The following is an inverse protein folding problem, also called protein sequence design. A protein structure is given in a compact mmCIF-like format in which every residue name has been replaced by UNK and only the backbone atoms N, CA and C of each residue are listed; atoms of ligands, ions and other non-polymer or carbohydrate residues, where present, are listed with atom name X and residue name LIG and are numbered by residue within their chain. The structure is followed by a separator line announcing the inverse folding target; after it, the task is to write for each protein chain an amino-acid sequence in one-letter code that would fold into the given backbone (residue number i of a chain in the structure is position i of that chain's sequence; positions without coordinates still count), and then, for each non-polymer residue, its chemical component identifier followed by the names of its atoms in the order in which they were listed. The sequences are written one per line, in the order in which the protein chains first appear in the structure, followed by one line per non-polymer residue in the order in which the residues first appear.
data_IF_745368016188
#
_entry.id   IF_745368016188
#
_cell.length_a   1.000
_cell.length_b   1.000
_cell.length_c   1.000
_cell.angle_alpha   90.00
_cell.angle_beta   90.00
_cell.angle_gamma   90.00
#
_symmetry.space_group_name_H-M   'P 1'
#
loop_
_entity.id
_entity.type
_entity.pdbx_description
1 polymer ?
#
# COMPACT_ATOMS: atom_id res chain seq x y z
N UNK A 1 -11.74 33.27 -0.79
CA UNK A 1 -13.24 32.41 -1.28
C UNK A 1 -12.99 31.06 -0.79
N UNK A 2 -14.40 30.87 -0.08
CA UNK A 2 -14.72 29.37 0.28
C UNK A 2 -15.00 28.41 -1.01
N UNK A 3 -13.64 27.37 -1.23
CA UNK A 3 -14.19 26.18 -1.47
C UNK A 3 -14.13 25.00 -0.79
N UNK A 4 -15.25 24.50 -1.13
CA UNK A 4 -16.38 23.27 -0.37
C UNK A 4 -15.63 22.27 -0.42
N UNK A 5 -15.24 22.18 0.92
CA UNK A 5 -14.82 21.12 1.64
C UNK A 5 -15.24 19.41 1.04
N UNK A 6 -14.53 19.00 0.21
CA UNK A 6 -14.63 17.62 -0.24
C UNK A 6 -14.28 16.52 0.12
N UNK A 7 -14.49 16.41 1.52
CA UNK A 7 -14.30 14.70 2.05
C UNK A 7 -13.05 14.09 2.56
N UNK A 8 -12.42 14.74 2.38
CA UNK A 8 -11.28 14.04 2.80
C UNK A 8 -10.29 14.11 3.84
N UNK A 9 -9.61 13.94 4.80
CA UNK A 9 -9.34 14.26 6.47
C UNK A 9 -7.57 14.48 6.00
N UNK A 10 -7.22 14.86 5.00
CA UNK A 10 -5.71 15.30 4.69
C UNK A 10 -5.01 16.28 5.05
N UNK A 11 -4.44 16.26 5.96
CA UNK A 11 -3.57 17.39 6.21
C UNK A 11 -2.65 18.03 5.27
N UNK A 12 -2.99 19.40 4.78
CA UNK A 12 -2.37 19.61 3.58
C UNK A 12 -1.59 20.71 3.98
N UNK A 13 -0.11 20.05 3.55
CA UNK A 13 1.44 20.82 4.15
C UNK A 13 2.08 21.65 2.60
N UNK A 14 1.72 22.89 2.21
CA UNK A 14 2.27 23.48 0.94
C UNK A 14 3.72 23.30 1.68
N UNK A 15 4.75 22.41 0.65
CA UNK A 15 5.77 22.58 0.59
C UNK A 15 6.70 23.44 -0.49
N UNK A 16 7.20 24.61 0.02
CA UNK A 16 8.46 25.17 -0.73
C UNK A 16 9.95 24.73 -1.06
N UNK A 17 9.94 24.31 -2.16
CA UNK A 17 11.67 23.64 -2.41
C UNK A 17 11.10 22.44 -2.64
N UNK A 18 10.67 21.29 -3.98
CA UNK A 18 10.72 20.65 -4.43
C UNK A 18 11.78 20.65 -5.19
N UNK A 19 13.03 19.71 -4.49
CA UNK A 19 14.38 19.56 -5.28
C UNK A 19 13.76 18.80 -7.11
N UNK A 20 13.60 19.60 -7.99
CA UNK A 20 12.78 19.29 -9.19
C UNK A 20 13.41 17.70 -9.87
N UNK A 21 15.12 17.77 -10.29
CA UNK A 21 15.51 17.17 -10.79
C UNK A 21 15.21 15.22 -10.05
N UNK A 22 15.10 15.23 -8.87
CA UNK A 22 15.60 14.09 -8.17
C UNK A 22 13.89 13.50 -8.03
N UNK A 23 12.71 14.13 -8.44
CA UNK A 23 11.66 14.73 -8.60
C UNK A 23 11.11 12.80 -9.07
N UNK A 24 9.66 12.48 -8.90
CA UNK A 24 8.81 11.30 -9.24
C UNK A 24 7.68 12.06 -9.04
N UNK A 25 6.43 12.38 -9.84
CA UNK A 25 5.31 12.75 -9.39
C UNK A 25 4.10 12.05 -10.82
N UNK A 26 3.24 11.66 -9.88
CA UNK A 26 1.88 11.20 -10.58
C UNK A 26 1.07 12.30 -10.53
N UNK A 27 0.83 12.97 -11.89
CA UNK A 27 0.03 14.10 -11.78
C UNK A 27 -0.98 13.31 -12.46
N UNK A 28 -2.18 13.84 -12.01
CA UNK A 28 -3.33 13.89 -12.79
C UNK A 28 -3.19 15.03 -14.35
N UNK A 29 -4.17 14.40 -15.11
CA UNK A 29 -3.73 14.93 -16.97
C UNK A 29 -5.04 15.29 -16.93
N UNK A 30 -5.92 16.53 -17.49
CA UNK A 30 -7.26 17.16 -17.65
C UNK A 30 -6.91 17.05 -19.53
N UNK A 31 -7.52 16.45 -20.14
CA UNK A 31 -7.57 16.70 -21.92
C UNK A 31 -8.81 17.23 -22.07
N UNK A 32 -9.38 18.30 -22.71
CA UNK A 32 -10.58 18.94 -23.24
C UNK A 32 -10.50 18.65 -24.84
N UNK A 33 -11.16 17.09 -25.25
CA UNK A 33 -10.87 16.89 -26.74
C UNK A 33 -12.36 17.17 -27.34
N UNK A 34 -12.59 17.61 -28.63
CA UNK A 34 -13.71 17.80 -29.36
C UNK A 34 -14.18 16.68 -29.80
N UNK A 35 -15.50 16.21 -29.39
CA UNK A 35 -16.40 15.29 -29.90
C UNK A 35 -17.36 16.06 -31.25
N UNK A 36 -17.10 15.52 -32.85
CA UNK A 36 -18.71 16.05 -33.51
C UNK A 36 -19.47 15.41 -33.61
N UNK A 37 -19.73 14.56 -32.67
CA UNK A 37 -20.60 13.60 -32.13
C UNK A 37 -22.12 14.39 -31.22
N UNK A 38 -21.16 15.09 -30.63
CA UNK A 38 -21.87 15.78 -29.27
C UNK A 38 -21.91 17.47 -29.53
N UNK A 39 -21.56 18.19 -30.61
CA UNK A 39 -21.83 19.75 -31.39
C UNK A 39 -22.88 19.36 -31.62
N UNK A 40 -23.74 20.47 -30.99
CA UNK A 40 -25.47 21.08 -31.28
C UNK A 40 -26.01 20.45 -30.65
N UNK A 41 -25.68 19.47 -29.67
CA UNK A 41 -26.96 18.85 -28.35
C UNK A 41 -26.71 19.44 -27.33
N UNK A 42 -26.57 20.40 -27.31
CA UNK A 42 -26.40 21.84 -26.19
C UNK A 42 -27.57 21.68 -25.23
N UNK A 43 -27.85 21.74 -24.05
CA UNK A 43 -29.51 22.29 -23.63
C UNK A 43 -29.53 23.64 -23.65
N UNK A 44 -30.69 23.70 -24.51
CA UNK A 44 -31.46 24.93 -24.86
C UNK A 44 -31.78 25.26 -23.35
N UNK A 45 -30.63 26.24 -22.89
CA UNK A 45 -30.92 26.84 -21.54
C UNK A 45 -30.18 28.19 -21.29
N UNK A 46 -28.97 28.24 -21.66
CA UNK A 46 -28.13 28.86 -21.15
C UNK A 46 -27.28 29.88 -22.92
N UNK A 47 -27.08 30.96 -23.07
CA UNK A 47 -26.09 31.78 -23.51
C UNK A 47 -25.08 31.99 -22.89
N UNK A 48 -24.07 31.06 -22.99
CA UNK A 48 -22.46 31.25 -22.42
C UNK A 48 -22.05 31.78 -23.64
N UNK A 49 -21.04 32.68 -23.44
CA UNK A 49 -20.75 33.33 -24.61
C UNK A 49 -19.79 32.91 -25.43
N UNK A 50 -18.93 31.80 -25.08
CA UNK A 50 -17.93 31.30 -25.82
C UNK A 50 -18.63 29.60 -25.28
N UNK A 51 -18.84 29.19 -26.47
CA UNK A 51 -19.70 27.66 -26.34
C UNK A 51 -18.78 26.65 -26.97
N UNK A 52 -18.54 25.92 -25.36
CA UNK A 52 -17.79 24.39 -25.44
C UNK A 52 -18.89 23.64 -25.60
N UNK A 53 -19.11 23.60 -26.78
CA UNK A 53 -20.22 22.42 -27.24
C UNK A 53 -19.08 21.49 -28.27
N UNK A 54 -19.47 20.24 -27.49
CA UNK A 54 -19.31 19.11 -28.15
C UNK A 54 -17.19 18.75 -27.62
N UNK A 55 -17.35 19.47 -26.40
CA UNK A 55 -16.15 19.09 -26.14
C UNK A 55 -16.30 18.50 -24.65
N UNK A 56 -15.40 17.20 -24.57
CA UNK A 56 -15.64 16.08 -23.36
C UNK A 56 -14.31 15.90 -22.88
N UNK A 57 -14.65 16.00 -21.49
CA UNK A 57 -13.56 15.81 -20.57
C UNK A 57 -12.41 14.51 -20.27
N UNK A 58 -11.42 14.50 -20.97
CA UNK A 58 -10.88 12.93 -20.42
C UNK A 58 -9.93 13.25 -19.20
N UNK A 59 -9.81 12.21 -18.21
CA UNK A 59 -8.51 12.24 -17.23
C UNK A 59 -7.84 11.12 -17.51
N UNK A 60 -6.56 11.92 -16.99
CA UNK A 60 -5.61 10.01 -16.82
C UNK A 60 -4.51 11.03 -16.43
N UNK A 61 -3.54 9.70 -16.02
CA UNK A 61 -2.40 10.11 -14.66
C UNK A 61 -1.14 10.02 -15.83
N UNK A 62 -0.54 10.68 -15.85
CA UNK A 62 1.42 10.57 -15.98
C UNK A 62 2.36 11.16 -14.64
N UNK A 63 3.24 9.88 -14.68
CA UNK A 63 4.45 10.17 -13.65
C UNK A 63 5.51 11.12 -14.74
N UNK A 64 5.86 12.05 -13.91
CA UNK A 64 6.57 12.85 -14.41
C UNK A 64 8.21 12.97 -13.36
N UNK A 65 8.62 12.88 -14.10
CA UNK A 65 10.32 12.82 -13.08
C UNK A 65 11.39 13.62 -14.06
N UNK A 66 11.93 14.22 -12.65
CA UNK A 66 12.54 15.39 -13.12
C UNK A 66 12.48 16.61 -13.66
N UNK A 67 13.15 17.52 -14.06
CA UNK A 67 12.76 19.02 -14.75
C UNK A 67 12.20 18.53 -16.29
N UNK A 68 12.29 17.16 -16.78
CA UNK A 68 12.04 16.76 -18.43
C UNK A 68 11.39 15.80 -18.36
N UNK A 69 10.01 15.83 -18.78
CA UNK A 69 9.76 14.59 -18.90
C UNK A 69 8.59 14.69 -20.18
N UNK A 70 9.19 13.70 -21.17
CA UNK A 70 7.99 13.65 -22.71
C UNK A 70 6.93 12.89 -22.25
N UNK A 71 5.92 13.66 -22.47
CA UNK A 71 4.42 12.94 -22.78
C UNK A 71 4.03 12.64 -24.12
N UNK A 72 3.57 11.83 -24.36
CA UNK A 72 2.74 10.95 -25.52
C UNK A 72 1.90 10.29 -24.96
N UNK A 73 0.77 10.91 -25.35
CA UNK A 73 -0.89 10.19 -25.25
C UNK A 73 -1.21 10.03 -26.60
N UNK A 74 -2.26 8.84 -26.33
CA UNK A 74 -2.93 8.29 -27.64
C UNK A 74 -4.13 8.76 -27.57
N UNK A 75 -4.65 9.73 -27.90
CA UNK A 75 -5.67 10.00 -28.15
C UNK A 75 -6.52 9.94 -29.21
N UNK A 76 -7.98 9.54 -29.16
CA UNK A 76 -9.00 9.37 -30.08
C UNK A 76 -9.33 10.24 -31.36
N UNK A 77 -9.50 11.56 -30.07
CA UNK A 77 -10.25 12.83 -30.61
C UNK A 77 -9.31 14.19 -30.35
N UNK A 78 -9.74 14.90 -31.07
CA UNK A 78 -9.00 15.89 -31.28
C UNK A 78 -8.51 16.85 -29.97
N UNK A 79 -7.38 17.03 -29.42
CA UNK A 79 -7.29 17.78 -28.67
C UNK A 79 -7.72 18.95 -28.53
N UNK A 80 -8.03 19.72 -27.45
CA UNK A 80 -8.44 21.27 -27.49
C UNK A 80 -8.25 21.97 -26.20
N UNK A 81 -7.67 21.81 -25.52
CA UNK A 81 -6.89 22.22 -23.99
C UNK A 81 -6.27 20.79 -23.49
N UNK A 82 -5.38 21.16 -22.81
CA UNK A 82 -4.81 20.21 -21.71
C UNK A 82 -4.37 20.74 -20.02
N UNK A 83 -4.94 20.55 -19.44
CA UNK A 83 -4.47 20.66 -17.55
C UNK A 83 -3.55 20.03 -17.18
N UNK A 84 -2.18 20.48 -17.08
CA UNK A 84 -1.40 19.32 -15.42
C UNK A 84 -1.89 19.83 -14.37
N UNK A 85 -2.09 19.02 -13.43
CA UNK A 85 -2.45 19.34 -12.15
C UNK A 85 -3.76 19.94 -11.97
N UNK A 86 -4.98 19.62 -12.39
CA UNK A 86 -6.05 20.95 -12.65
C UNK A 86 -6.68 21.20 -11.14
N UNK A 87 -6.82 20.33 -10.16
CA UNK A 87 -6.87 20.38 -9.14
C UNK A 87 -5.91 21.11 -7.82
N UNK A 88 -4.79 20.98 -8.68
CA UNK A 88 -3.34 21.04 -7.55
C UNK A 88 -3.27 20.27 -6.47
N UNK A 89 -3.31 18.79 -6.69
CA UNK A 89 -3.58 17.55 -5.79
C UNK A 89 -2.51 16.65 -6.18
N UNK A 90 -1.51 16.84 -6.06
CA UNK A 90 -0.48 15.50 -6.80
C UNK A 90 -0.72 14.56 -5.24
N UNK A 91 -1.75 13.43 -5.44
CA UNK A 91 -1.59 12.35 -4.91
C UNK A 91 -0.51 11.36 -4.88
N UNK A 92 0.36 11.40 -4.30
CA UNK A 92 1.32 10.40 -4.05
C UNK A 92 2.02 11.24 -2.59
N UNK A 93 2.56 9.70 -1.64
CA UNK A 93 3.15 9.63 -0.94
C UNK A 93 4.76 9.38 -1.54
N UNK A 94 5.73 10.92 -1.98
CA UNK A 94 6.95 10.18 -2.36
C UNK A 94 8.03 10.37 -1.49
N UNK A 95 8.89 9.39 -1.23
CA UNK A 95 9.92 8.79 -0.74
C UNK A 95 10.98 9.37 -1.32
N UNK A 96 11.79 10.83 -0.47
CA UNK A 96 13.37 11.00 -1.39
C UNK A 96 14.11 10.07 -0.88
N UNK A 97 14.86 9.26 -1.46
CA UNK A 97 15.87 8.49 -0.94
C UNK A 97 17.01 8.71 -0.19
N UNK A 98 17.23 10.41 -0.74
CA UNK A 98 17.96 11.02 0.18
C UNK A 98 17.44 11.33 1.82
N UNK A 99 16.37 11.74 1.50
CA UNK A 99 15.49 12.25 3.13
C UNK A 99 14.95 11.17 4.13
N UNK A 100 14.69 9.79 3.09
CA UNK A 100 14.10 8.60 3.78
C UNK A 100 14.79 7.40 3.03
N UNK A 101 16.13 7.10 3.20
CA UNK A 101 16.52 6.41 2.81
C UNK A 101 15.80 4.41 3.09
N UNK A 102 15.96 4.35 4.08
CA UNK A 102 15.57 2.93 5.04
C UNK A 102 13.61 3.24 3.91
N UNK A 103 13.01 4.17 3.93
CA UNK A 103 11.27 3.81 3.54
C UNK A 103 11.52 3.83 1.77
N UNK A 104 12.70 3.73 1.11
CA UNK A 104 12.91 3.76 -0.45
C UNK A 104 13.19 2.80 -0.67
N UNK A 105 14.38 2.17 -0.09
CA UNK A 105 15.05 0.91 0.63
C UNK A 105 13.93 -0.39 0.39
N UNK A 106 13.02 -0.02 1.50
CA UNK A 106 11.70 -0.58 2.01
C UNK A 106 10.61 -1.03 0.81
N UNK A 107 10.17 -0.22 0.09
CA UNK A 107 9.45 0.01 -1.40
C UNK A 107 9.84 -0.42 -1.98
N UNK A 108 10.90 -0.31 -2.38
CA UNK A 108 12.02 -0.82 -3.73
C UNK A 108 12.08 -2.37 -3.30
N UNK A 109 11.76 -2.88 -2.30
CA UNK A 109 11.72 -4.33 -1.84
C UNK A 109 10.69 -4.81 -1.73
N UNK A 110 9.39 -4.82 -1.55
CA UNK A 110 7.94 -4.33 -1.71
C UNK A 110 8.04 -4.82 -3.37
N UNK A 111 8.04 -3.66 -4.43
CA UNK A 111 8.06 -3.45 -5.81
C UNK A 111 9.21 -5.10 -6.22
N UNK A 112 10.00 -5.44 -6.01
CA UNK A 112 10.45 -6.71 -6.15
C UNK A 112 9.96 -8.33 -6.09
N UNK A 113 9.50 -7.87 -4.52
CA UNK A 113 8.68 -8.95 -4.00
C UNK A 113 7.41 -9.30 -4.95
N UNK A 114 6.72 -7.77 -5.31
CA UNK A 114 5.10 -8.58 -6.52
C UNK A 114 6.26 -8.74 -7.90
N UNK A 115 7.48 -8.13 -8.18
CA UNK A 115 7.95 -8.93 -9.59
C UNK A 115 8.64 -10.64 -9.00
N UNK A 116 8.13 -10.72 -8.34
CA UNK A 116 8.53 -12.02 -7.88
C UNK A 116 9.89 -12.41 -7.64
N UNK A 117 10.89 -11.73 -7.60
CA UNK A 117 12.47 -11.28 -7.52
C UNK A 117 12.52 -11.56 -6.28
N UNK A 118 12.26 -12.65 -5.45
CA UNK A 118 12.25 -12.89 -3.66
C UNK A 118 13.66 -12.37 -2.99
N UNK A 119 14.53 -12.42 -4.29
CA UNK A 119 16.30 -12.49 -3.90
C UNK A 119 16.36 -11.02 -3.51
N UNK A 120 16.25 -10.47 -4.94
CA UNK A 120 16.56 -8.84 -4.75
C UNK A 120 15.24 -7.76 -3.59
N UNK A 121 14.47 -8.73 -3.64
CA UNK A 121 13.68 -7.93 -2.01
C UNK A 121 14.37 -8.34 -0.57
N UNK A 122 15.02 -9.28 -0.64
CA UNK A 122 15.62 -9.85 0.88
C UNK A 122 16.97 -9.22 0.60
N UNK A 123 17.88 -8.57 0.02
CA UNK A 123 18.66 -7.94 -0.14
C UNK A 123 18.60 -6.66 0.12
N UNK A 124 17.58 -5.97 -0.82
CA UNK A 124 17.19 -4.76 -0.25
C UNK A 124 16.28 -3.97 1.28
N UNK A 125 15.63 -5.14 1.96
CA UNK A 125 15.37 -5.37 3.32
C UNK A 125 15.83 -5.34 4.28
N UNK A 126 17.42 -6.15 3.91
CA UNK A 126 18.21 -6.52 4.80
C UNK A 126 19.32 -4.78 4.48
N UNK A 127 19.54 -4.16 3.83
CA UNK A 127 20.40 -3.31 3.75
C UNK A 127 19.45 -2.27 3.92
N UNK A 128 18.03 -2.18 4.09
CA UNK A 128 16.98 -1.01 4.73
C UNK A 128 17.49 -1.32 6.06
N UNK A 129 17.59 -2.47 7.27
CA UNK A 129 17.50 -2.59 8.39
C UNK A 129 18.70 -1.85 8.82
N UNK A 130 19.71 -1.79 8.21
CA UNK A 130 21.00 -1.11 8.23
C UNK A 130 21.42 0.24 8.26
N UNK A 131 19.73 0.77 7.32
CA UNK A 131 19.92 2.05 7.31
C UNK A 131 19.07 2.82 7.48
N UNK A 132 19.94 4.66 8.12
CA UNK A 132 18.89 5.19 9.28
C UNK A 132 17.39 5.41 8.14
N UNK A 133 16.62 6.32 9.43
CA UNK A 133 15.26 6.76 8.85
C UNK A 133 15.05 7.71 7.85
N UNK A 134 16.42 8.42 8.16
CA UNK A 134 16.79 10.06 7.93
C UNK A 134 18.16 10.19 7.75
N UNK A 135 18.80 10.54 6.48
CA UNK A 135 19.61 11.50 6.66
C UNK A 135 20.31 12.84 7.27
N UNK A 136 19.22 13.58 7.52
CA UNK A 136 18.78 14.78 8.46
C UNK A 136 19.27 14.62 9.69
N UNK A 137 20.50 14.55 10.18
CA UNK A 137 20.75 14.28 11.56
C UNK A 137 20.69 16.02 12.56
N UNK A 138 20.42 16.94 11.86
CA UNK A 138 20.52 18.12 12.24
C UNK A 138 18.85 18.37 12.85
N UNK A 139 18.55 17.41 13.15
CA UNK A 139 17.06 17.66 14.11
C UNK A 139 17.52 18.46 15.62
N UNK A 140 17.63 19.73 15.93
CA UNK A 140 17.36 19.63 17.54
C UNK A 140 16.48 19.77 18.64
N UNK A 141 15.39 19.06 17.82
CA UNK A 141 14.59 19.21 18.69
C UNK A 141 13.99 17.90 19.11
N UNK A 142 13.95 17.20 20.30
CA UNK A 142 13.45 16.39 21.35
C UNK A 142 12.80 15.64 20.98
N UNK A 143 11.41 16.49 20.21
CA UNK A 143 9.72 16.16 20.17
C UNK A 143 9.78 15.45 18.64
N UNK A 144 10.85 15.76 17.34
CA UNK A 144 11.01 15.17 16.33
C UNK A 144 12.32 14.21 16.25
N UNK A 145 13.14 14.16 17.31
CA UNK A 145 14.20 12.95 16.91
C UNK A 145 13.48 11.36 17.91
N UNK A 146 12.03 11.50 19.18
CA UNK A 146 11.57 11.07 19.52
C UNK A 146 10.78 10.43 18.44
N UNK A 147 9.58 11.02 18.03
CA UNK A 147 9.13 10.52 16.45
C UNK A 147 10.05 10.20 15.27
N UNK A 148 11.04 10.55 15.15
CA UNK A 148 12.19 9.40 14.22
C UNK A 148 12.55 7.97 14.82
N UNK A 149 12.45 8.06 16.31
CA UNK A 149 12.77 6.99 16.53
C UNK A 149 12.00 5.94 16.74
N UNK A 150 10.65 6.39 16.95
CA UNK A 150 9.26 5.66 17.19
C UNK A 150 9.08 5.13 15.62
N UNK A 151 9.31 5.73 14.38
CA UNK A 151 9.43 6.24 13.28
C UNK A 151 10.72 4.33 12.49
N UNK A 152 11.84 4.81 13.09
CA UNK A 152 12.19 3.67 12.69
C UNK A 152 12.13 2.08 13.31
N UNK A 153 11.53 2.26 14.57
CA UNK A 153 11.56 0.92 15.15
C UNK A 153 10.09 0.52 14.33
N UNK A 154 8.89 1.54 14.17
CA UNK A 154 7.86 0.64 12.91
C UNK A 154 8.44 0.18 11.78
N UNK A 155 9.70 1.00 11.14
CA UNK A 155 10.05 0.37 9.98
C UNK A 155 10.28 -0.97 10.24
N UNK A 156 11.70 -1.14 11.08
CA UNK A 156 12.38 -2.28 11.55
C UNK A 156 11.09 -3.13 12.01
N UNK A 157 10.15 -3.33 13.04
CA UNK A 157 9.17 -4.15 12.62
C UNK A 157 8.47 -4.67 10.93
N UNK A 158 8.01 -4.06 10.78
CA UNK A 158 7.49 -4.06 8.76
C UNK A 158 8.36 -4.76 8.37
N UNK A 159 10.14 -4.11 8.56
CA UNK A 159 10.99 -4.89 7.30
C UNK A 159 10.93 -6.49 8.03
N UNK A 160 11.00 -6.36 9.36
CA UNK A 160 11.35 -8.01 9.53
C UNK A 160 10.14 -8.72 9.15
N UNK A 161 9.04 -8.19 9.70
CA UNK A 161 7.79 -8.96 8.98
C UNK A 161 8.04 -9.41 7.90
N UNK A 162 7.95 -8.56 6.88
CA UNK A 162 8.29 -8.79 5.16
C UNK A 162 9.57 -10.02 5.44
N UNK A 163 10.68 -9.64 5.58
CA UNK A 163 11.13 -11.15 5.89
C UNK A 163 11.57 -12.05 6.09
N UNK A 164 10.09 -12.30 7.14
CA UNK A 164 9.75 -13.22 7.72
C UNK A 164 9.03 -13.98 6.49
N UNK A 165 7.91 -13.51 5.82
CA UNK A 165 7.25 -13.96 4.59
C UNK A 165 7.84 -14.00 3.69
N UNK A 166 9.07 -13.39 3.01
CA UNK A 166 10.07 -14.24 1.99
C UNK A 166 10.41 -15.79 2.75
N UNK A 167 10.82 -15.70 3.82
CA UNK A 167 11.50 -16.76 4.27
C UNK A 167 10.51 -18.23 4.74
N UNK A 168 9.48 -17.49 4.98
CA UNK A 168 8.80 -18.70 4.85
C UNK A 168 7.63 -19.32 3.36
N UNK A 169 7.83 -18.30 2.68
CA UNK A 169 7.37 -18.67 0.90
C UNK A 169 8.55 -20.03 0.98
N UNK A 170 9.43 -19.66 1.15
CA UNK A 170 10.72 -20.39 1.13
C UNK A 170 10.87 -21.60 1.76
N UNK A 171 10.31 -21.85 2.85
CA UNK A 171 10.42 -22.93 3.96
C UNK A 171 11.44 -23.13 4.80
N UNK A 172 11.68 -21.64 4.68
CA UNK A 172 12.85 -21.12 5.98
C UNK A 172 12.60 -20.83 7.26
N UNK A 173 11.94 -22.00 7.57
CA UNK A 173 11.04 -21.63 8.95
C UNK A 173 12.00 -20.96 10.04
N UNK A 174 12.95 -21.70 10.14
CA UNK A 174 13.89 -21.19 11.37
C UNK A 174 14.83 -19.62 11.25
N UNK A 175 14.75 -19.10 9.91
CA UNK A 175 15.03 -17.79 9.64
C UNK A 175 13.98 -17.16 9.89
N UNK A 176 12.68 -17.18 9.48
CA UNK A 176 11.31 -16.90 9.30
C UNK A 176 10.85 -16.27 11.19
N UNK A 177 11.56 -17.34 12.04
CA UNK A 177 10.74 -17.48 13.38
C UNK A 177 11.93 -16.50 14.10
N UNK A 178 13.22 -16.31 13.63
CA UNK A 178 14.29 -15.28 14.18
C UNK A 178 13.46 -14.06 13.57
N UNK A 179 13.27 -13.59 12.57
CA UNK A 179 12.47 -12.26 12.19
C UNK A 179 11.20 -11.71 12.60
N UNK A 180 10.99 -13.22 13.13
CA UNK A 180 9.73 -12.99 13.98
C UNK A 180 9.27 -12.29 15.49
N UNK A 181 10.15 -12.74 15.70
CA UNK A 181 10.84 -12.48 16.84
C UNK A 181 11.84 -10.84 17.21
N UNK A 182 12.23 -10.65 15.91
CA UNK A 182 12.77 -9.04 16.23
C UNK A 182 11.79 -8.48 15.45
N UNK A 183 10.66 -8.48 14.98
CA UNK A 183 9.73 -7.85 14.93
C UNK A 183 8.74 -7.67 16.21
N UNK A 184 8.60 -8.63 17.07
CA UNK A 184 7.88 -8.69 18.29
C UNK A 184 8.41 -7.88 19.63
N UNK A 185 9.81 -7.64 19.37
CA UNK A 185 10.75 -7.00 20.20
C UNK A 185 10.50 -5.35 20.14
N UNK A 186 9.90 -5.15 18.55
CA UNK A 186 9.95 -3.67 18.58
C UNK A 186 8.02 -3.25 18.31
N UNK A 187 7.38 -4.33 18.57
CA UNK A 187 5.99 -4.06 18.47
C UNK A 187 5.81 -3.40 20.09
N UNK A 188 5.37 -2.23 20.13
CA UNK A 188 4.83 -1.77 21.08
C UNK A 188 3.10 -1.00 20.72
N UNK A 189 2.94 -0.61 22.22
CA UNK A 189 1.14 0.09 22.36
C UNK A 189 1.29 0.75 21.40
N UNK A 190 1.98 1.77 20.54
CA UNK A 190 2.11 2.47 19.59
C UNK A 190 1.88 2.10 18.28
N UNK A 191 2.34 0.89 18.37
CA UNK A 191 2.26 0.26 17.14
C UNK A 191 1.22 0.29 16.41
N UNK A 192 1.30 0.45 14.85
CA UNK A 192 -0.55 0.43 14.50
C UNK A 192 -1.16 -0.80 14.68
N UNK A 193 -2.28 -1.15 14.71
CA UNK A 193 -3.00 -2.29 14.79
C UNK A 193 -2.98 -3.10 13.29
N UNK A 194 -2.86 -2.84 12.51
CA UNK A 194 -2.68 -3.96 11.10
C UNK A 194 -1.06 -4.43 11.14
N UNK A 195 -0.15 -3.90 11.77
CA UNK A 195 1.18 -4.29 11.88
C UNK A 195 1.44 -5.40 12.49
N UNK A 196 0.78 -5.45 13.48
CA UNK A 196 0.49 -6.28 14.64
C UNK A 196 -0.22 -7.05 14.23
N UNK A 197 -1.66 -6.77 13.76
CA UNK A 197 -1.81 -8.14 12.79
C UNK A 197 -1.53 -9.17 11.38
N UNK A 198 -0.47 -8.12 11.22
CA UNK A 198 0.16 -8.51 9.94
C UNK A 198 1.28 -9.59 10.79
N UNK A 199 1.93 -9.33 11.80
CA UNK A 199 2.92 -10.13 12.46
C UNK A 199 2.19 -11.37 13.11
N UNK A 200 1.06 -11.48 13.40
CA UNK A 200 0.37 -12.67 14.11
C UNK A 200 -0.37 -13.31 13.03
N UNK A 201 -0.40 -13.01 11.68
CA UNK A 201 -0.59 -13.73 10.76
C UNK A 201 0.45 -14.06 10.17
N UNK A 202 1.85 -14.14 10.51
CA UNK A 202 3.19 -14.99 10.18
C UNK A 202 3.60 -15.87 10.92
N UNK A 203 3.14 -15.11 12.34
CA UNK A 203 3.69 -15.71 13.54
C UNK A 203 2.30 -17.37 13.11
N UNK A 204 0.93 -17.47 12.70
CA UNK A 204 0.19 -18.55 12.73
C UNK A 204 0.44 -19.07 11.17
N UNK A 205 1.01 -18.37 10.36
CA UNK A 205 1.68 -19.00 8.90
C UNK A 205 2.72 -20.02 9.55
N UNK A 206 3.65 -19.57 10.79
CA UNK A 206 5.13 -20.57 10.72
C UNK A 206 4.08 -21.93 11.88
N UNK A 207 3.56 -21.48 12.71
CA UNK A 207 2.81 -22.36 13.16
C UNK A 207 1.89 -23.52 12.49
N UNK A 208 1.60 -23.38 11.03
CA UNK A 208 1.09 -24.13 10.16
C UNK A 208 1.84 -25.01 9.59
N UNK A 209 3.35 -24.21 9.07
CA UNK A 209 4.28 -24.85 8.44
C UNK A 209 4.86 -26.14 9.58
N UNK A 210 4.88 -25.59 10.55
CA UNK A 210 5.39 -26.30 11.74
C UNK A 210 4.45 -27.97 12.75
N UNK A 211 3.15 -27.74 11.38
CA UNK A 211 1.96 -28.96 11.56
C UNK A 211 1.30 -28.15 13.23
N UNK A 212 1.53 -27.28 13.91
CA UNK A 212 1.14 -26.54 14.65
C UNK A 212 -0.27 -26.16 14.88
N UNK A 213 -1.74 -26.82 13.96
CA UNK A 213 -2.80 -26.12 13.71
C UNK A 213 -3.21 -25.54 14.69
N UNK A 214 -3.89 -25.86 16.17
CA UNK A 214 -4.08 -24.96 17.02
C UNK A 214 -3.60 -23.87 17.41
N UNK A 215 -2.43 -23.26 17.03
CA UNK A 215 -1.53 -22.21 17.42
C UNK A 215 -1.70 -21.45 16.57
N UNK A 216 -1.95 -22.09 15.51
CA UNK A 216 -1.87 -20.80 14.25
C UNK A 216 -3.56 -20.47 14.19
N UNK A 217 -4.36 -21.60 14.17
CA UNK A 217 -6.03 -20.84 14.60
C UNK A 217 -6.01 -20.13 15.77
N UNK A 218 -5.50 -19.67 16.76
CA UNK A 218 -5.49 -19.03 17.55
C UNK A 218 -5.08 -17.71 17.17
N UNK A 219 -4.26 -17.66 16.48
CA UNK A 219 -3.26 -16.17 16.08
C UNK A 219 -3.78 -15.87 14.65
N UNK A 220 -3.95 -16.92 14.04
CA UNK A 220 -5.11 -16.61 12.80
C UNK A 220 -6.36 -15.60 12.98
N UNK A 221 -7.01 -16.41 13.92
CA UNK A 221 -8.49 -15.77 14.55
C UNK A 221 -7.95 -14.18 15.17
N UNK A 222 -6.92 -13.89 15.60
CA UNK A 222 -6.48 -12.79 16.69
C UNK A 222 -6.12 -11.57 15.51
N UNK A 223 -5.32 -11.94 14.36
CA UNK A 223 -4.77 -11.32 13.30
C UNK A 223 -6.47 -11.16 12.41
N UNK A 224 -7.26 -11.91 12.22
CA UNK A 224 -8.30 -11.49 11.14
C UNK A 224 -9.78 -10.58 12.31
N UNK A 225 -9.41 -10.75 13.56
CA UNK A 225 -10.54 -9.66 14.15
C UNK A 225 -10.12 -8.26 14.80
N UNK A 226 -9.99 -7.32 13.59
CA UNK A 226 -10.06 -5.78 13.48
C UNK A 226 -11.15 -5.61 13.52
N UNK A 227 -11.97 -4.88 15.10
CA UNK A 227 -12.90 -3.83 14.52
C UNK A 227 -14.23 -4.99 15.18
N UNK A 228 -15.51 -4.49 14.65
CA UNK A 228 -16.77 -4.88 14.43
C UNK A 228 -16.86 -6.50 14.06
N UNK A 229 -15.79 -6.79 12.69
CA UNK A 229 -15.70 -7.54 11.33
C UNK A 229 -15.08 -8.64 12.02
N UNK A 230 -14.98 -9.72 12.09
CA UNK A 230 -14.69 -10.88 12.47
C UNK A 230 -14.13 -11.23 10.89
N UNK A 231 -12.94 -11.57 10.53
CA UNK A 231 -12.08 -11.62 9.13
C UNK A 231 -12.38 -10.41 8.18
N UNK A 232 -11.48 -9.51 9.05
CA UNK A 232 -11.19 -8.18 8.79
C UNK A 232 -9.35 -8.56 7.81
N UNK A 233 -9.43 -9.67 7.83
CA UNK A 233 -7.82 -9.61 7.41
C UNK A 233 -8.34 -10.11 5.82
N UNK A 234 -6.84 -9.57 4.83
CA UNK A 234 -6.92 -9.36 3.52
C UNK A 234 -7.45 -11.23 3.10
N UNK A 235 -7.35 -11.61 1.92
CA UNK A 235 -7.73 -12.53 1.44
C UNK A 235 -6.67 -14.07 1.90
N UNK A 236 -5.71 -13.68 1.91
CA UNK A 236 -4.66 -14.75 2.23
C UNK A 236 -5.19 -15.09 3.73
N UNK A 237 -4.96 -14.06 4.50
CA UNK A 237 -5.04 -14.10 6.21
C UNK A 237 -6.54 -15.15 6.51
N UNK A 238 -7.81 -15.21 5.69
CA UNK A 238 -8.52 -15.73 5.51
C UNK A 238 -8.40 -16.84 5.37
N UNK A 239 -7.74 -17.43 4.36
CA UNK A 239 -7.02 -18.49 3.54
C UNK A 239 -6.59 -19.58 4.53
N UNK A 240 -5.86 -18.81 5.10
CA UNK A 240 -4.55 -19.73 6.02
C UNK A 240 -5.97 -19.80 7.37
N UNK A 241 -6.79 -18.98 8.24
CA UNK A 241 -7.23 -19.36 9.12
C UNK A 241 -8.49 -20.30 8.62
N UNK A 242 -8.84 -20.64 7.45
CA UNK A 242 -9.90 -21.78 6.96
C UNK A 242 -8.79 -22.67 7.36
N UNK A 243 -7.41 -22.90 6.77
CA UNK A 243 -6.31 -24.27 6.37
C UNK A 243 -6.21 -24.55 7.78
N UNK A 244 -6.06 -23.89 8.82
CA UNK A 244 -5.93 -23.85 10.47
C UNK A 244 -6.73 -24.10 11.21
N UNK A 245 -8.12 -23.89 10.55
CA UNK A 245 -9.35 -24.92 11.35
C UNK A 245 -9.95 -25.85 10.55
N UNK A 246 -9.78 -26.18 9.14
CA UNK A 246 -9.62 -27.76 8.89
C UNK A 246 -8.51 -28.33 9.98
N UNK A 247 -6.72 -28.40 9.92
CA UNK A 247 -6.37 -28.64 10.57
C UNK A 247 -6.33 -29.25 11.55
N UNK A 248 -6.95 -28.17 12.50
CA UNK A 248 -7.40 -28.44 13.49
C UNK A 248 -8.68 -28.93 14.08
N UNK A 249 -9.62 -29.55 13.17
CA UNK A 249 -11.04 -30.03 12.92
C UNK A 249 -11.84 -29.04 13.80
N UNK A 250 -12.09 -27.73 13.64
CA UNK A 250 -12.54 -26.83 13.94
C UNK A 250 -13.61 -26.46 12.66
N UNK A 251 -14.71 -27.40 12.71
CA UNK A 251 -15.88 -27.25 11.55
C UNK A 251 -16.32 -25.93 11.52
N UNK A 252 -16.58 -25.48 12.84
CA UNK A 252 -17.77 -24.31 13.89
C UNK A 252 -16.67 -23.06 13.42
N UNK A 253 -15.60 -23.27 12.58
CA UNK A 253 -15.17 -21.73 12.28
C UNK A 253 -14.71 -22.04 10.77
N UNK A 254 -14.47 -23.12 10.16
CA UNK A 254 -14.08 -23.47 8.67
C UNK A 254 -15.00 -22.88 7.19
N UNK A 255 -16.57 -22.80 7.74
CA UNK A 255 -17.12 -22.60 7.02
C UNK A 255 -17.34 -21.21 7.01
N UNK A 256 -17.56 -20.47 7.98
CA UNK A 256 -17.34 -18.93 7.66
C UNK A 256 -15.75 -18.39 7.22
N UNK A 257 -15.12 -19.08 7.60
CA UNK A 257 -13.91 -18.57 6.82
C UNK A 257 -13.70 -18.89 5.35
N UNK A 258 -13.76 -20.25 4.96
CA UNK A 258 -14.01 -20.43 3.49
C UNK A 258 -15.22 -18.97 3.00
N UNK A 259 -16.33 -19.18 3.42
CA UNK A 259 -17.46 -18.49 2.51
C UNK A 259 -16.41 -16.91 2.61
N UNK A 260 -15.94 -16.73 3.11
CA UNK A 260 -15.30 -14.91 3.36
C UNK A 260 -13.91 -14.61 2.41
N UNK A 261 -13.16 -16.26 2.27
CA UNK A 261 -12.11 -16.35 1.66
C UNK A 261 -12.67 -15.69 0.44
N UNK A 262 -13.74 -16.99 -0.03
CA UNK A 262 -14.27 -16.90 -1.48
C UNK A 262 -14.87 -15.39 -1.70
N UNK A 263 -15.49 -14.70 -0.46
CA UNK A 263 -16.37 -13.45 -0.90
C UNK A 263 -14.89 -12.13 -1.01
N UNK A 264 -13.73 -12.70 -0.63
CA UNK A 264 -12.28 -11.51 -0.63
C UNK A 264 -11.84 -12.31 -2.27
N UNK A 265 -11.78 -13.11 -3.10
CA UNK A 265 -11.66 -13.57 -4.14
C UNK A 265 -10.21 -14.68 -4.36
N UNK A 266 -10.11 -15.01 -2.42
CA UNK A 266 -9.83 -16.42 -2.36
C UNK A 266 -10.15 -17.71 -3.69
N UNK A 267 -9.03 -18.34 -4.55
CA UNK A 267 -9.44 -19.96 -5.07
C UNK A 267 -9.18 -21.18 -3.70
N UNK A 268 -10.41 -21.34 -3.39
CA UNK A 268 -10.50 -22.40 -2.60
C UNK A 268 -10.57 -23.61 -2.79
N UNK A 269 -10.96 -24.20 -4.10
CA UNK A 269 -10.71 -25.25 -4.52
C UNK A 269 -9.52 -26.67 -4.39
N UNK A 270 -8.86 -25.75 -4.09
CA UNK A 270 -7.76 -26.97 -3.36
C UNK A 270 -7.83 -27.36 -1.47
N UNK A 271 -8.81 -26.80 -1.35
CA UNK A 271 -9.30 -27.08 0.10
C UNK A 271 -10.38 -28.46 0.23
N UNK A 272 -9.89 -29.36 1.14
CA UNK A 272 -10.97 -30.19 1.33
C UNK A 272 -12.16 -29.72 2.31
N UNK A 273 -13.28 -29.66 1.06
CA UNK A 273 -14.49 -29.75 1.89
C UNK A 273 -14.89 -27.93 1.24
N UNK A 274 -14.39 -27.64 0.27
CA UNK A 274 -14.52 -25.90 -0.31
C UNK A 274 -15.67 -26.77 -1.57
#
# INVERSE_FOLDING_TARGET
KRSDDRGLDVARRAQLGLEVEASALPVPIRIMAFDPARAGKGKKGKKSKDSDEGLVPFKTHRLLKGSTTELALDLKLEPRDVVLDPDREVFGRFYNERRHPKRTLFYHGLDREAEGDSKTAEELFLQALETPVTDDLETKDRSEQKELEEEAEQLDARISVNLARLFLDRGEISQARKRLSQAADLLSRSTPRWLVNEHRAQEGRAALLEGNAEEALKLLRKANSSGRDKFSGGAENTLLLAIAAYEAGRRDILEGALERAVEQGADVSALPGS
#
